data_IF_344245012634
#
_entry.id   IF_344245012634
#
_cell.length_a   1.000
_cell.length_b   1.000
_cell.length_c   1.000
_cell.angle_alpha   90.00
_cell.angle_beta   90.00
_cell.angle_gamma   90.00
#
_symmetry.space_group_name_H-M   'P 1'
#
loop_
_entity.id
_entity.type
_entity.pdbx_description
1 polymer ?
#
# COMPACT_ATOMS: atom_id res chain seq x y z
N UNK A 1 5.60 3.05 -19.88
CA UNK A 1 5.31 3.60 -17.98
C UNK A 1 4.59 3.00 -17.78
N UNK A 2 4.32 2.34 -16.62
CA UNK A 2 2.45 2.45 -16.11
C UNK A 2 2.44 3.57 -15.10
N UNK A 3 0.42 4.17 -15.84
CA UNK A 3 0.00 5.26 -15.71
C UNK A 3 -0.29 4.90 -14.14
N UNK A 4 -0.75 3.68 -13.38
CA UNK A 4 -1.07 3.42 -11.96
C UNK A 4 0.37 4.03 -10.91
N UNK A 5 1.15 3.58 -11.41
CA UNK A 5 2.57 4.49 -10.43
C UNK A 5 2.91 6.12 -10.47
N UNK A 6 2.73 6.44 -12.02
CA UNK A 6 2.36 8.04 -12.20
C UNK A 6 1.48 8.82 -11.08
N UNK A 7 0.02 8.27 -11.49
CA UNK A 7 -0.65 8.83 -10.56
C UNK A 7 -0.65 8.69 -8.87
N UNK A 8 0.01 6.79 -8.67
CA UNK A 8 0.09 6.77 -7.18
C UNK A 8 1.03 7.77 -6.69
N UNK A 9 2.28 7.53 -7.25
CA UNK A 9 3.75 8.92 -7.32
C UNK A 9 3.12 10.17 -6.78
N UNK A 10 2.33 10.99 -7.84
CA UNK A 10 1.31 12.59 -7.92
C UNK A 10 0.95 12.14 -6.78
N UNK A 11 -0.07 11.15 -5.90
CA UNK A 11 -0.98 11.30 -4.48
C UNK A 11 0.04 11.64 -3.75
N UNK A 12 1.42 10.61 -3.74
CA UNK A 12 1.92 10.46 -2.40
C UNK A 12 2.88 11.66 -2.40
N UNK A 13 3.05 12.56 -3.27
CA UNK A 13 4.16 13.54 -3.24
C UNK A 13 3.46 14.83 -2.64
N UNK A 14 1.61 14.87 -2.79
CA UNK A 14 0.98 15.86 -2.45
C UNK A 14 0.67 15.94 -1.13
N UNK A 15 -0.04 14.53 -0.54
CA UNK A 15 -0.15 14.25 1.27
C UNK A 15 1.16 14.44 1.74
N UNK A 16 2.24 14.06 1.26
CA UNK A 16 3.43 14.00 2.34
C UNK A 16 3.76 15.82 1.83
N UNK A 17 3.79 16.62 0.83
CA UNK A 17 4.06 17.41 0.95
C UNK A 17 3.16 19.27 1.85
N UNK A 18 2.05 17.98 2.18
CA UNK A 18 0.81 18.87 2.62
C UNK A 18 1.58 18.81 4.50
N UNK A 19 1.66 17.20 4.62
CA UNK A 19 1.89 16.72 5.74
C UNK A 19 3.11 17.26 6.47
N UNK A 20 4.24 18.03 5.69
CA UNK A 20 5.58 18.34 5.51
C UNK A 20 6.06 19.62 4.93
N UNK A 21 5.37 20.69 5.15
CA UNK A 21 5.69 21.76 4.13
C UNK A 21 7.38 21.85 4.26
N UNK A 22 8.21 22.15 3.23
CA UNK A 22 9.56 22.39 3.22
C UNK A 22 10.03 21.16 3.16
N UNK A 23 9.34 19.92 3.02
CA UNK A 23 10.26 18.42 2.85
C UNK A 23 10.30 18.12 1.39
N UNK A 24 9.67 18.78 0.68
CA UNK A 24 9.41 18.60 -0.82
C UNK A 24 9.97 18.15 -2.05
N UNK A 25 11.52 18.16 -1.64
CA UNK A 25 12.57 17.74 -2.46
C UNK A 25 13.06 16.81 -1.73
N UNK A 26 12.70 16.28 -0.54
CA UNK A 26 13.08 14.95 -0.21
C UNK A 26 12.23 14.15 0.00
N UNK A 27 11.08 14.35 0.03
CA UNK A 27 9.95 13.41 -0.60
C UNK A 27 10.09 12.90 -1.95
N UNK A 28 10.18 14.07 -2.85
CA UNK A 28 10.28 13.48 -4.39
C UNK A 28 11.71 12.75 -4.18
N UNK A 29 12.94 12.65 -3.91
CA UNK A 29 14.07 11.98 -3.82
C UNK A 29 13.65 10.68 -3.19
N UNK A 30 13.22 10.92 -2.11
CA UNK A 30 12.25 9.04 -1.46
C UNK A 30 11.85 8.60 -2.50
N UNK A 31 10.70 9.33 -2.66
CA UNK A 31 9.68 8.77 -3.84
C UNK A 31 10.72 7.98 -5.29
N UNK A 32 11.23 8.61 -5.73
CA UNK A 32 12.32 8.29 -6.61
C UNK A 32 12.95 6.92 -6.76
N UNK A 33 13.62 6.98 -5.39
CA UNK A 33 14.42 5.95 -4.95
C UNK A 33 13.77 4.59 -4.82
N UNK A 34 12.27 4.89 -4.06
CA UNK A 34 11.87 3.89 -3.59
C UNK A 34 10.93 3.16 -4.81
N UNK A 35 10.64 4.06 -5.85
CA UNK A 35 10.18 3.53 -7.34
C UNK A 35 11.48 2.91 -7.86
N UNK A 36 12.59 3.23 -7.87
CA UNK A 36 13.37 2.18 -8.70
C UNK A 36 13.47 0.71 -7.96
N UNK A 37 13.66 0.95 -6.39
CA UNK A 37 13.43 -0.25 -5.61
C UNK A 37 12.25 -1.03 -5.95
N UNK A 38 11.07 -0.62 -6.15
CA UNK A 38 9.43 -1.26 -6.34
C UNK A 38 9.99 -1.94 -7.61
N UNK A 39 10.67 -1.45 -8.85
CA UNK A 39 10.36 -1.74 -10.12
C UNK A 39 11.39 -3.15 -10.08
N UNK A 40 12.77 -3.03 -8.83
CA UNK A 40 13.16 -3.98 -9.16
C UNK A 40 13.22 -5.51 -8.21
N UNK A 41 12.31 -5.06 -7.14
CA UNK A 41 11.29 -6.38 -6.48
C UNK A 41 10.30 -6.92 -6.86
N UNK A 42 9.42 -5.89 -8.00
CA UNK A 42 8.58 -6.76 -8.63
C UNK A 42 8.60 -5.83 -10.43
N UNK A 43 7.50 -6.84 -10.83
CA UNK A 43 6.85 -6.42 -11.79
C UNK A 43 5.74 -5.26 -12.01
N UNK A 44 5.29 -5.45 -10.47
CA UNK A 44 4.05 -4.31 -10.22
C UNK A 44 4.32 -3.26 -9.45
N UNK A 45 5.33 -2.65 -9.05
CA UNK A 45 6.04 -1.37 -8.09
C UNK A 45 4.87 -0.86 -7.62
N UNK A 46 3.59 -0.89 -7.75
CA UNK A 46 2.73 -0.24 -7.35
C UNK A 46 2.15 -0.45 -6.22
N UNK A 47 2.17 -1.64 -5.80
CA UNK A 47 2.13 -2.45 -4.81
C UNK A 47 2.83 -2.32 -3.56
N UNK A 48 4.16 -2.14 -4.14
CA UNK A 48 5.58 -1.90 -3.14
C UNK A 48 5.40 -0.42 -2.27
N UNK A 49 5.55 0.47 -3.76
CA UNK A 49 5.93 1.65 -3.47
C UNK A 49 5.58 2.55 -2.33
N UNK A 50 3.99 2.42 -2.04
CA UNK A 50 3.60 2.76 -0.83
C UNK A 50 4.55 2.35 0.86
N UNK A 51 4.50 1.31 0.93
CA UNK A 51 5.04 -0.15 1.70
C UNK A 51 6.38 0.93 1.74
N UNK A 52 7.36 0.85 1.10
CA UNK A 52 8.56 1.37 0.76
C UNK A 52 8.51 2.81 0.91
N UNK A 53 7.69 3.48 1.03
CA UNK A 53 7.81 5.12 1.31
C UNK A 53 7.63 4.75 2.78
N UNK A 54 6.59 4.10 3.01
CA UNK A 54 5.64 4.29 4.81
C UNK A 54 7.32 4.05 5.66
N UNK A 55 8.37 2.71 5.05
CA UNK A 55 9.66 2.39 5.98
C UNK A 55 10.54 3.58 5.50
N UNK A 56 10.76 4.01 4.43
CA UNK A 56 11.56 5.27 4.27
C UNK A 56 11.31 5.75 5.00
N UNK A 57 10.25 6.81 5.37
CA UNK A 57 9.43 7.67 5.99
C UNK A 57 9.68 7.74 7.25
N UNK A 58 9.47 6.57 8.02
CA UNK A 58 9.50 5.95 8.89
C UNK A 58 11.06 5.74 9.89
N UNK A 59 11.72 5.68 8.83
CA UNK A 59 13.53 5.72 9.16
C UNK A 59 13.78 6.85 9.34
N UNK A 60 13.11 7.97 8.58
CA UNK A 60 13.44 9.85 8.92
C UNK A 60 13.03 9.70 10.73
N UNK A 61 12.21 9.17 10.85
CA UNK A 61 11.54 9.39 12.00
C UNK A 61 10.22 10.55 12.22
N UNK A 62 9.80 10.62 10.38
CA UNK A 62 8.81 10.92 10.28
C UNK A 62 7.31 10.19 10.78
N UNK A 63 6.37 11.03 10.72
CA UNK A 63 5.26 10.23 10.66
C UNK A 63 4.84 9.65 9.61
N UNK A 64 4.32 8.68 9.23
CA UNK A 64 3.48 8.12 7.51
C UNK A 64 2.51 9.17 7.34
N UNK A 65 2.31 9.75 6.26
CA UNK A 65 1.27 10.79 5.66
C UNK A 65 0.07 10.34 5.80
N UNK A 66 -0.56 8.79 6.75
CA UNK A 66 -1.81 8.65 6.94
C UNK A 66 -2.94 9.01 6.67
N UNK A 67 -3.66 9.53 5.52
CA UNK A 67 -4.55 10.19 4.89
C UNK A 67 -4.59 10.19 3.10
N UNK A 68 -4.78 9.02 2.27
CA UNK A 68 -6.09 8.55 2.42
C UNK A 68 -5.65 7.29 1.40
N UNK A 69 -5.18 6.20 1.61
CA UNK A 69 -4.74 5.14 0.97
C UNK A 69 -5.60 3.53 2.08
N UNK A 70 -6.52 3.74 3.11
CA UNK A 70 -6.94 2.84 3.68
C UNK A 70 -8.29 3.01 4.13
N UNK A 71 -8.93 2.68 2.80
CA UNK A 71 -10.60 2.33 2.70
C UNK A 71 -10.11 0.53 2.47
N UNK A 72 -8.47 0.12 2.06
CA UNK A 72 -8.23 -1.48 1.88
C UNK A 72 -6.71 -1.76 2.29
N UNK A 73 -6.94 -1.18 3.92
CA UNK A 73 -5.68 -2.36 4.59
C UNK A 73 -6.79 -2.02 6.28
N UNK A 74 -7.89 -2.57 6.10
CA UNK A 74 -8.51 -3.14 6.89
C UNK A 74 -8.02 -4.27 7.78
N UNK A 75 -7.79 -4.83 8.65
CA UNK A 75 -7.13 -5.77 9.20
C UNK A 75 -7.46 -7.28 8.42
N UNK A 76 -6.24 -7.84 8.26
CA UNK A 76 -6.55 -9.34 7.42
C UNK A 76 -7.69 -9.72 9.01
N UNK A 77 -9.11 -9.91 8.73
CA UNK A 77 -9.58 -10.60 8.96
C UNK A 77 -9.60 -11.70 8.21
N UNK A 78 -8.90 -13.02 8.27
CA UNK A 78 -9.12 -14.30 7.44
C UNK A 78 -10.72 -14.57 7.53
N UNK A 79 -11.37 -14.61 6.26
CA UNK A 79 -12.76 -14.66 6.37
C UNK A 79 -12.67 -15.84 7.00
N UNK A 80 -13.15 -16.60 8.49
CA UNK A 80 -12.73 -17.59 8.58
C UNK A 80 -13.85 -18.73 7.34
N UNK A 81 -13.66 -19.61 6.98
CA UNK A 81 -14.45 -20.00 5.83
C UNK A 81 -15.60 -21.07 6.91
N UNK A 82 -16.60 -20.77 6.43
CA UNK A 82 -17.80 -21.75 6.95
C UNK A 82 -17.43 -23.02 6.93
N UNK A 83 -16.86 -24.03 7.96
CA UNK A 83 -16.78 -25.31 7.79
C UNK A 83 -17.94 -26.06 6.79
N UNK A 84 -17.46 -26.65 5.73
CA UNK A 84 -18.17 -26.73 4.85
C UNK A 84 -18.97 -28.03 5.94
N UNK A 85 -20.10 -28.14 6.16
CA UNK A 85 -20.98 -29.20 6.92
C UNK A 85 -21.52 -30.51 5.49
N UNK A 86 -21.34 -31.53 5.75
CA UNK A 86 -22.56 -32.15 4.32
C UNK A 86 -23.47 -32.16 5.40
N UNK A 87 -24.95 -32.02 4.64
CA UNK A 87 -26.02 -32.01 5.27
C UNK A 87 -26.44 -33.56 4.94
N UNK A 88 -25.93 -34.81 6.07
CA UNK A 88 -26.89 -35.62 6.00
C UNK A 88 -27.80 -35.72 5.67
N UNK A 89 -28.82 -36.21 5.05
CA UNK A 89 -30.40 -36.36 5.48
C UNK A 89 -30.47 -37.46 3.84
N UNK A 90 -30.61 -38.99 4.04
CA UNK A 90 -31.01 -39.62 4.55
C UNK A 90 -32.22 -39.78 3.18
N UNK A 91 -31.77 -41.17 2.35
CA UNK A 91 -33.19 -41.70 1.24
C UNK A 91 -34.33 -42.23 1.99
N UNK A 92 -35.08 -42.17 1.98
CA UNK A 92 -36.63 -42.57 2.34
C UNK A 92 -36.85 -44.01 1.52
N UNK A 93 -37.09 -45.30 1.91
CA UNK A 93 -37.52 -45.95 1.28
C UNK A 93 -39.12 -46.40 1.42
#
# INVERSE_FOLDING_TARGET
MSAAVTQLKQKLQQDYERAYPGLGEIIHLILDEEEAKAWELSLFPHLFLPDLVEAHVAKLGLEPAVTIQNEVRGPHRFLHMPSYQPHLAYVDC
#
